data_IF_701909797577
#
_entry.id   IF_701909797577
#
_cell.length_a   1.000
_cell.length_b   1.000
_cell.length_c   1.000
_cell.angle_alpha   90.00
_cell.angle_beta   90.00
_cell.angle_gamma   90.00
#
_symmetry.space_group_name_H-M   'P 1'
#
loop_
_entity.id
_entity.type
_entity.pdbx_description
1 polymer ?
#
# COMPACT_ATOMS: atom_id res chain seq x y z
N UNK A 1 23.72 20.21 34.03
CA UNK A 1 24.25 19.88 32.50
C UNK A 1 23.53 19.45 31.99
N UNK A 2 22.40 19.87 31.31
CA UNK A 2 21.01 18.80 30.77
C UNK A 2 21.54 18.68 29.31
N UNK A 3 22.56 17.05 29.29
CA UNK A 3 22.40 16.68 27.90
C UNK A 3 21.39 17.02 26.44
N UNK A 4 21.39 17.59 25.93
CA UNK A 4 20.57 17.26 24.69
C UNK A 4 20.21 15.73 24.55
N UNK A 5 18.54 15.34 24.30
CA UNK A 5 18.88 13.83 24.35
C UNK A 5 18.95 13.95 22.76
N UNK A 6 20.00 12.80 21.97
CA UNK A 6 19.95 12.32 21.12
C UNK A 6 18.89 12.45 19.87
N UNK A 7 19.05 13.52 18.84
CA UNK A 7 17.65 13.55 17.67
C UNK A 7 18.22 12.38 17.47
N UNK A 8 17.11 11.85 16.98
CA UNK A 8 17.19 10.64 16.02
C UNK A 8 17.46 11.10 14.04
N UNK A 9 18.27 10.16 14.06
CA UNK A 9 18.86 10.44 12.64
C UNK A 9 17.44 10.92 11.37
N UNK A 10 16.82 11.23 10.58
CA UNK A 10 15.69 11.70 9.72
C UNK A 10 15.67 10.03 9.29
N UNK A 11 14.68 8.98 9.03
CA UNK A 11 14.02 7.81 8.45
C UNK A 11 14.04 8.55 7.26
N UNK A 12 14.57 7.84 6.27
CA UNK A 12 14.42 8.01 4.75
C UNK A 12 13.00 8.20 4.39
N UNK A 13 12.49 9.09 3.72
CA UNK A 13 11.17 9.37 3.19
C UNK A 13 10.59 7.73 2.57
N UNK A 14 11.48 7.11 1.95
CA UNK A 14 10.91 5.48 1.20
C UNK A 14 10.33 4.91 2.05
N UNK A 15 10.68 4.59 3.33
CA UNK A 15 10.47 3.74 4.77
C UNK A 15 9.07 4.61 5.07
N UNK A 16 8.96 5.85 5.15
CA UNK A 16 7.65 6.51 5.73
C UNK A 16 6.38 6.55 4.56
N UNK A 17 6.53 6.39 3.31
CA UNK A 17 5.60 6.21 2.05
C UNK A 17 5.34 4.75 2.04
N UNK A 18 3.96 4.53 2.56
CA UNK A 18 3.41 3.15 1.99
C UNK A 18 3.70 2.66 0.58
N UNK A 19 3.12 3.89 -0.39
CA UNK A 19 3.27 3.37 -2.12
C UNK A 19 3.55 2.22 -2.06
N UNK A 20 5.46 2.06 -2.38
CA UNK A 20 5.77 1.01 -2.99
C UNK A 20 5.89 -0.15 -2.50
N UNK A 21 5.06 -0.63 -0.93
CA UNK A 21 4.63 -1.62 -0.46
C UNK A 21 3.25 -2.01 -1.40
N UNK A 22 2.82 -0.99 -1.42
CA UNK A 22 1.36 -0.71 -2.25
C UNK A 22 1.37 -1.57 -3.70
N UNK A 23 2.45 -1.08 -4.07
CA UNK A 23 2.19 -1.31 -5.54
C UNK A 23 3.32 -2.43 -5.85
N UNK A 24 4.45 -2.95 -5.09
CA UNK A 24 4.94 -4.02 -5.07
C UNK A 24 3.89 -5.48 -4.78
N UNK A 25 2.82 -5.09 -3.73
CA UNK A 25 1.99 -6.37 -3.77
C UNK A 25 0.96 -6.18 -4.72
N UNK A 26 0.20 -5.25 -5.18
CA UNK A 26 -0.35 -5.50 -6.53
C UNK A 26 0.39 -6.00 -7.68
N UNK A 27 1.30 -5.75 -8.23
CA UNK A 27 2.07 -6.58 -9.00
C UNK A 27 2.63 -7.69 -8.72
N UNK A 28 2.83 -8.50 -7.11
CA UNK A 28 3.22 -9.55 -7.04
C UNK A 28 1.79 -10.67 -7.23
N UNK A 29 0.69 -9.68 -7.04
CA UNK A 29 -0.71 -10.53 -7.24
C UNK A 29 -1.37 -10.46 -8.66
N UNK A 30 -1.08 -9.44 -9.47
CA UNK A 30 -0.90 -9.64 -11.21
C UNK A 30 -0.06 -10.92 -11.31
N UNK A 31 1.15 -10.62 -11.39
CA UNK A 31 1.93 -11.83 -11.98
C UNK A 31 1.68 -13.63 -11.18
N UNK A 32 1.05 -13.65 -10.35
CA UNK A 32 0.23 -14.57 -9.41
C UNK A 32 -0.32 -15.28 -10.22
N UNK A 33 -1.65 -14.37 -10.59
CA UNK A 33 -2.74 -14.92 -11.71
C UNK A 33 -2.44 -14.58 -12.77
N UNK A 34 -1.61 -14.20 -13.44
CA UNK A 34 -1.00 -14.89 -15.05
C UNK A 34 -0.53 -16.13 -15.02
N UNK A 35 0.24 -16.51 -14.15
CA UNK A 35 1.09 -17.66 -13.65
C UNK A 35 0.10 -19.04 -13.82
N UNK A 36 -0.97 -18.66 -12.65
CA UNK A 36 -2.19 -20.06 -12.42
C UNK A 36 -2.83 -19.85 -13.68
N UNK A 37 -3.35 -19.09 -14.92
CA UNK A 37 -4.16 -19.18 -15.71
C UNK A 37 -3.25 -19.68 -16.69
N UNK A 38 -2.17 -19.46 -17.06
CA UNK A 38 -1.06 -19.79 -18.27
C UNK A 38 -0.64 -20.81 -17.94
N UNK A 39 0.15 -21.38 -16.64
CA UNK A 39 0.67 -22.87 -16.84
C UNK A 39 -0.18 -23.79 -16.04
N UNK A 40 -0.57 -24.91 -16.59
CA UNK A 40 -1.58 -25.93 -16.06
C UNK A 40 -1.03 -26.67 -14.56
N UNK A 41 0.02 -26.81 -14.42
CA UNK A 41 0.56 -26.91 -12.97
C UNK A 41 0.08 -26.06 -11.93
N UNK A 42 -0.28 -24.96 -12.25
CA UNK A 42 -1.28 -24.08 -11.26
C UNK A 42 -2.40 -24.13 -11.41
N UNK A 43 -2.90 -24.64 -11.82
CA UNK A 43 -4.50 -24.29 -11.50
C UNK A 43 -4.95 -25.05 -10.99
N UNK A 44 -3.98 -25.48 -9.50
CA UNK A 44 -5.14 -24.94 -8.04
C UNK A 44 -4.55 -24.24 -7.39
N UNK A 45 -3.94 -23.60 -7.99
CA UNK A 45 -3.14 -21.89 -6.98
C UNK A 45 -5.02 -20.86 -7.32
N UNK A 46 -5.28 -21.15 -8.46
CA UNK A 46 -6.15 -20.16 -9.30
C UNK A 46 -7.47 -19.39 -8.41
N UNK A 47 -7.88 -20.04 -7.16
CA UNK A 47 -8.49 -19.41 -6.09
C UNK A 47 -7.72 -18.60 -5.07
N UNK A 48 -6.56 -19.11 -4.58
CA UNK A 48 -5.57 -18.53 -3.58
C UNK A 48 -5.04 -16.89 -5.04
N UNK A 49 -4.61 -17.38 -6.02
CA UNK A 49 -4.20 -15.84 -6.69
C UNK A 49 -5.43 -14.84 -6.96
N UNK A 50 -6.91 -15.31 -7.17
CA UNK A 50 -7.71 -14.73 -6.95
C UNK A 50 -8.11 -14.12 -5.49
N UNK A 51 -8.25 -15.17 -4.62
CA UNK A 51 -7.91 -13.95 -3.11
C UNK A 51 -7.18 -12.76 -3.40
N UNK A 52 -5.85 -13.39 -3.66
CA UNK A 52 -4.79 -12.44 -3.55
C UNK A 52 -5.13 -10.64 -4.03
N UNK A 53 -5.46 -11.10 -5.02
CA UNK A 53 -6.23 -10.32 -6.39
C UNK A 53 -7.30 -9.19 -5.82
N UNK A 54 -8.13 -10.24 -5.20
CA UNK A 54 -9.30 -9.02 -4.23
C UNK A 54 -8.61 -8.61 -3.33
N UNK A 55 -7.68 -8.97 -2.08
CA UNK A 55 -7.15 -8.32 -1.28
C UNK A 55 -6.46 -7.35 -1.52
N UNK A 56 -5.28 -7.76 -2.39
CA UNK A 56 -4.75 -6.46 -3.30
C UNK A 56 -5.46 -5.21 -4.02
N UNK A 57 -6.58 -5.47 -4.18
CA UNK A 57 -7.43 -4.56 -5.04
C UNK A 57 -8.30 -3.77 -3.75
N UNK A 58 -8.20 -4.28 -2.99
CA UNK A 58 -8.86 -3.93 -1.43
C UNK A 58 -8.46 -3.00 -0.81
N UNK A 59 -6.98 -3.25 -0.51
CA UNK A 59 -5.71 -2.61 0.21
C UNK A 59 -5.45 -1.94 -0.41
N UNK A 60 -5.38 -1.53 -1.76
CA UNK A 60 -4.71 -0.39 -3.02
C UNK A 60 -6.63 0.46 -2.90
N UNK A 61 -7.88 0.14 -2.99
CA UNK A 61 -8.82 0.75 -2.76
C UNK A 61 -8.46 1.91 -1.42
N UNK A 62 -8.57 0.75 -0.08
CA UNK A 62 -8.48 1.61 1.25
C UNK A 62 -7.32 3.05 1.16
N UNK A 63 -5.96 2.45 0.72
CA UNK A 63 -4.77 3.60 0.49
C UNK A 63 -5.07 4.82 -0.52
N UNK A 64 -6.01 4.32 -1.66
CA UNK A 64 -7.05 5.38 -2.38
C UNK A 64 -7.92 6.34 -1.70
N UNK A 65 -8.46 5.66 -0.91
CA UNK A 65 -9.37 6.41 0.14
C UNK A 65 -9.05 6.94 1.20
N UNK A 66 -7.80 6.89 1.67
CA UNK A 66 -7.04 7.48 2.84
C UNK A 66 -5.84 8.80 2.00
N UNK A 67 -5.75 8.85 0.98
CA UNK A 67 -4.75 10.11 -0.06
C UNK A 67 -6.34 10.58 -0.11
N UNK A 68 -7.34 10.38 -0.94
CA UNK A 68 -8.19 11.04 -0.94
C UNK A 68 -9.18 12.57 0.34
N UNK A 69 -8.66 11.54 1.22
CA UNK A 69 -9.32 11.86 2.69
C UNK A 69 -8.56 12.77 3.02
N UNK A 70 -7.17 12.65 3.09
CA UNK A 70 -5.71 13.18 3.48
C UNK A 70 -6.27 14.61 2.53
N UNK A 71 -6.26 14.60 1.53
CA UNK A 71 -6.54 15.95 0.55
C UNK A 71 -7.79 16.44 1.03
N UNK A 72 -8.75 15.91 1.16
CA UNK A 72 -10.18 16.40 1.34
C UNK A 72 -10.09 17.35 3.19
N UNK A 73 -9.28 16.59 3.99
CA UNK A 73 -9.48 16.98 5.14
C UNK A 73 -8.09 18.11 5.30
N UNK A 74 -7.03 18.48 4.13
CA UNK A 74 -6.65 19.44 4.17
C UNK A 74 -7.42 20.88 3.65
N UNK A 75 -8.37 20.66 2.96
CA UNK A 75 -9.61 21.29 2.56
C UNK A 75 -10.47 21.92 3.59
N UNK A 76 -10.51 20.74 4.81
CA UNK A 76 -11.59 21.25 5.70
C UNK A 76 -10.78 21.75 6.69
N UNK A 77 -10.19 22.15 6.83
CA UNK A 77 -9.16 22.72 8.33
C UNK A 77 -8.95 23.98 7.87
N UNK A 78 -10.04 24.74 6.68
CA UNK A 78 -9.62 25.95 7.12
C UNK A 78 -11.02 26.61 6.88
N UNK A 79 -11.99 26.02 7.39
CA UNK A 79 -13.57 26.90 7.71
C UNK A 79 -13.53 27.10 9.39
N UNK A 80 -12.58 27.98 9.95
CA UNK A 80 -13.02 28.60 11.41
C UNK A 80 -11.71 29.19 11.62
N UNK A 81 -10.47 30.09 10.83
CA UNK A 81 -10.17 31.42 11.07
C UNK A 81 -10.85 32.28 10.58
#
# INVERSE_FOLDING_TARGET
MDTPAPQPPPLPAALLNPWPVVVAGTVLWLIANVLAFTIPAFESWRPVTLAGLGTGALGTTIVLLQVRAARRGSRGAQTGL
#
